data_IF_365685771457
#
_entry.id   IF_365685771457
#
_cell.length_a   1.000
_cell.length_b   1.000
_cell.length_c   1.000
_cell.angle_alpha   90.00
_cell.angle_beta   90.00
_cell.angle_gamma   90.00
#
_symmetry.space_group_name_H-M   'P 1'
#
loop_
_entity.id
_entity.type
_entity.pdbx_description
1 polymer ?
#
# COMPACT_ATOMS: atom_id res chain seq x y z
N UNK A 1 -1.56 -0.56 -40.31
CA UNK A 1 -2.73 -0.72 -40.28
C UNK A 1 -2.94 -2.91 -39.65
N UNK A 2 -3.12 -3.48 -38.98
CA UNK A 2 -4.09 -4.45 -38.93
C UNK A 2 -4.37 -4.37 -37.44
N UNK A 3 -5.88 -4.08 -37.30
CA UNK A 3 -6.72 -4.24 -35.63
C UNK A 3 -7.23 -5.68 -35.72
N UNK A 4 -6.53 -5.88 -34.22
CA UNK A 4 -7.81 -7.04 -33.53
C UNK A 4 -8.22 -6.88 -32.84
N UNK A 5 -9.56 -6.67 -32.19
CA UNK A 5 -9.64 -6.25 -30.94
C UNK A 5 -10.06 -7.83 -30.31
N UNK A 6 -9.90 -7.33 -28.77
CA UNK A 6 -10.72 -8.19 -28.00
C UNK A 6 -10.00 -7.70 -26.70
N UNK A 7 -10.85 -7.22 -25.42
CA UNK A 7 -10.73 -6.63 -24.30
C UNK A 7 -9.53 -6.96 -23.77
N UNK A 8 -8.42 -6.21 -23.74
CA UNK A 8 -7.03 -6.63 -23.12
C UNK A 8 -7.03 -5.16 -22.40
N UNK A 9 -7.78 -4.97 -20.79
CA UNK A 9 -7.60 -4.06 -20.29
C UNK A 9 -5.79 -4.04 -19.86
N UNK A 10 -4.77 -2.52 -20.75
CA UNK A 10 -3.54 -2.78 -20.96
C UNK A 10 -3.03 -2.79 -19.52
N UNK A 11 -2.28 -4.14 -19.49
CA UNK A 11 -1.78 -4.58 -17.89
C UNK A 11 -0.26 -4.28 -17.92
N UNK A 12 0.61 -3.21 -18.41
CA UNK A 12 1.35 -2.47 -17.91
C UNK A 12 0.94 -2.31 -16.14
N UNK A 13 1.56 -2.96 -15.08
CA UNK A 13 0.77 -2.61 -13.73
C UNK A 13 0.22 -1.68 -13.38
N UNK A 14 -0.90 -1.69 -13.28
CA UNK A 14 -1.70 -0.30 -12.07
C UNK A 14 -0.55 -0.18 -10.84
N UNK A 15 -0.23 -1.11 -10.50
CA UNK A 15 0.53 -1.46 -8.66
C UNK A 15 1.20 -0.26 -8.37
N UNK A 16 2.22 0.76 -9.70
CA UNK A 16 2.73 1.55 -8.68
C UNK A 16 1.98 2.80 -8.65
N UNK A 17 1.14 3.42 -9.39
CA UNK A 17 0.28 4.49 -9.35
C UNK A 17 -0.94 3.86 -8.14
N UNK A 18 -1.56 2.82 -8.39
CA UNK A 18 -2.27 2.53 -7.06
C UNK A 18 -1.77 2.10 -5.89
N UNK A 19 -0.60 1.59 -5.52
CA UNK A 19 0.40 2.55 -4.30
C UNK A 19 0.51 3.64 -3.70
N UNK A 20 0.89 4.42 -5.11
CA UNK A 20 0.90 6.35 -5.03
C UNK A 20 -0.18 6.85 -4.52
N UNK A 21 -1.40 6.20 -4.78
CA UNK A 21 -3.05 6.72 -4.74
C UNK A 21 -3.00 6.21 -3.03
N UNK A 22 -2.80 4.99 -2.74
CA UNK A 22 -2.42 4.92 -1.44
C UNK A 22 -2.02 5.22 -0.45
N UNK A 23 -0.40 5.71 -0.85
CA UNK A 23 -0.01 6.62 -0.12
C UNK A 23 -0.31 8.16 0.41
N UNK A 24 -0.66 8.76 -0.83
CA UNK A 24 -1.35 9.67 -0.90
C UNK A 24 -2.83 9.93 0.18
N UNK A 25 -3.68 8.84 0.56
CA UNK A 25 -4.49 8.35 1.19
C UNK A 25 -4.08 8.68 2.82
N UNK A 26 -2.77 8.00 2.84
CA UNK A 26 -2.15 7.34 4.01
C UNK A 26 -1.58 9.22 4.47
N UNK A 27 -0.97 9.91 3.61
CA UNK A 27 -0.39 11.17 4.01
C UNK A 27 -1.63 12.11 4.42
N UNK A 28 -2.85 12.51 3.60
CA UNK A 28 -4.18 13.25 4.41
C UNK A 28 -4.19 12.57 6.06
N UNK A 29 -4.97 11.57 6.14
CA UNK A 29 -5.02 11.02 6.83
C UNK A 29 -3.73 11.43 8.30
N UNK A 30 -2.55 10.96 7.98
CA UNK A 30 -1.67 11.62 8.97
C UNK A 30 -1.44 12.92 9.38
N UNK A 31 -1.95 13.97 8.39
CA UNK A 31 -1.89 14.80 8.25
C UNK A 31 -3.20 15.68 9.49
N UNK A 32 -4.19 14.70 9.37
CA UNK A 32 -5.69 15.30 10.28
C UNK A 32 -5.12 14.47 12.15
N UNK A 33 -4.30 13.48 11.75
CA UNK A 33 -3.90 12.45 13.22
C UNK A 33 -2.65 13.42 13.63
N UNK A 34 -1.93 14.03 12.34
CA UNK A 34 -0.64 15.34 13.64
C UNK A 34 -1.11 16.33 14.03
N UNK A 35 -2.51 16.90 13.64
CA UNK A 35 -3.25 18.08 14.39
C UNK A 35 -4.00 17.61 16.11
N UNK A 36 -4.08 16.67 15.97
CA UNK A 36 -5.08 16.06 16.87
C UNK A 36 -4.06 15.75 18.56
N UNK A 37 -2.33 16.35 17.99
CA UNK A 37 -1.11 15.66 18.92
C UNK A 37 -1.47 14.54 19.93
N UNK A 38 -0.79 14.46 20.92
CA UNK A 38 -0.53 13.43 21.86
C UNK A 38 -0.48 11.79 21.15
N UNK A 39 -1.33 10.79 21.53
CA UNK A 39 -1.47 9.80 20.74
C UNK A 39 -1.41 9.56 19.91
N UNK A 40 -2.97 10.13 19.13
CA UNK A 40 -3.32 10.43 17.56
C UNK A 40 -2.00 10.74 16.72
N UNK A 41 -0.88 11.49 17.29
CA UNK A 41 -0.07 11.91 16.22
C UNK A 41 1.03 10.78 16.39
N UNK A 42 1.43 10.37 17.44
CA UNK A 42 2.57 9.35 17.54
C UNK A 42 1.59 7.90 16.80
N UNK A 43 0.90 7.35 17.04
CA UNK A 43 0.48 6.67 16.07
C UNK A 43 0.59 6.88 14.02
N UNK A 44 0.20 8.14 13.78
CA UNK A 44 0.45 8.73 12.65
C UNK A 44 1.60 8.58 12.11
N UNK A 45 2.57 8.55 12.85
CA UNK A 45 3.89 8.96 12.54
C UNK A 45 4.71 7.38 12.10
N UNK A 46 4.06 6.36 12.75
CA UNK A 46 4.31 4.75 12.47
C UNK A 46 3.57 4.46 10.97
N UNK A 47 1.93 4.98 10.86
CA UNK A 47 1.31 5.22 10.41
C UNK A 47 1.73 5.24 8.58
N UNK A 48 2.40 6.76 9.02
CA UNK A 48 3.05 7.79 7.91
C UNK A 48 4.22 6.90 7.01
N UNK A 49 5.24 6.15 7.87
CA UNK A 49 6.29 5.38 7.73
C UNK A 49 5.92 4.07 6.82
N UNK A 50 5.02 3.41 7.53
CA UNK A 50 4.49 2.45 6.94
C UNK A 50 3.99 2.29 5.51
N UNK A 51 2.74 2.98 5.93
CA UNK A 51 2.08 3.26 4.22
C UNK A 51 2.61 3.86 3.12
N UNK A 52 3.40 4.52 3.80
CA UNK A 52 4.39 4.78 2.08
C UNK A 52 5.63 4.35 1.49
N UNK A 53 5.69 3.06 2.60
CA UNK A 53 7.04 2.43 2.28
C UNK A 53 6.46 1.33 1.27
N UNK A 54 5.00 1.30 1.45
CA UNK A 54 4.65 0.13 0.14
C UNK A 54 4.97 0.73 -1.43
N UNK A 55 4.39 2.08 -1.38
CA UNK A 55 4.62 2.25 -2.88
C UNK A 55 5.80 2.93 -3.42
N UNK A 56 7.47 3.35 -2.40
CA UNK A 56 8.09 3.48 -2.58
C UNK A 56 8.67 2.11 -2.39
N UNK A 57 8.56 0.85 -1.86
CA UNK A 57 9.47 0.12 -2.53
C UNK A 57 8.96 -1.02 -3.94
N UNK A 58 7.68 -0.54 -4.08
CA UNK A 58 7.55 -1.29 -5.70
C UNK A 58 8.43 -0.36 -6.48
N UNK A 59 8.02 1.25 -6.71
CA UNK A 59 8.94 2.22 -7.57
C UNK A 59 10.56 1.18 -7.32
N UNK A 60 10.81 1.25 -6.33
CA UNK A 60 12.52 0.73 -6.54
C UNK A 60 12.31 -1.24 -7.36
N UNK A 61 10.99 -1.51 -7.06
CA UNK A 61 11.04 -2.90 -7.57
C UNK A 61 11.24 -2.56 -9.31
N UNK A 62 10.49 -1.38 -9.96
CA UNK A 62 10.47 -1.12 -10.77
C UNK A 62 12.02 -1.11 -11.74
N UNK A 63 12.52 -0.66 -10.91
CA UNK A 63 14.51 -0.45 -11.41
C UNK A 63 15.45 -1.57 -10.89
N UNK A 64 14.68 -2.77 -10.48
CA UNK A 64 15.36 -4.20 -9.90
C UNK A 64 16.01 -5.12 -11.17
N UNK A 65 17.25 -4.99 -11.04
CA UNK A 65 17.99 -5.33 -12.03
C UNK A 65 18.27 -7.48 -12.19
N UNK A 66 17.15 -8.14 -11.19
CA UNK A 66 16.95 -9.42 -11.40
C UNK A 66 15.22 -9.80 -10.98
N UNK A 67 14.48 -10.87 -11.23
CA UNK A 67 13.72 -11.30 -10.58
C UNK A 67 13.58 -11.49 -9.17
N UNK A 68 14.63 -12.02 -8.59
CA UNK A 68 14.72 -11.93 -7.21
C UNK A 68 14.98 -10.73 -6.65
N UNK A 69 15.42 -10.07 -7.16
CA UNK A 69 15.62 -8.52 -6.53
C UNK A 69 14.33 -7.83 -6.88
N UNK A 70 13.76 -7.81 -7.13
CA UNK A 70 11.80 -7.81 -7.60
C UNK A 70 11.48 -8.11 -6.59
N UNK A 71 11.17 -9.35 -6.34
CA UNK A 71 10.32 -10.17 -5.46
C UNK A 71 10.79 -9.88 -3.97
N UNK A 72 12.15 -9.32 -3.73
CA UNK A 72 12.75 -9.06 -2.46
C UNK A 72 11.47 -7.62 -2.37
N UNK A 73 11.60 -6.78 -3.00
CA UNK A 73 11.11 -5.42 -3.32
C UNK A 73 9.78 -5.80 -2.70
N UNK A 74 8.67 -6.27 -3.53
CA UNK A 74 7.32 -6.53 -3.16
C UNK A 74 7.21 -7.70 -2.01
N UNK A 75 8.34 -7.92 -1.04
CA UNK A 75 8.14 -8.64 -0.47
C UNK A 75 7.81 -7.62 0.94
N UNK A 76 9.01 -6.63 0.61
CA UNK A 76 9.34 -5.76 1.93
C UNK A 76 7.67 -4.88 1.59
N UNK A 77 7.58 -4.70 0.34
CA UNK A 77 6.01 -3.50 0.41
C UNK A 77 4.97 -4.61 0.92
N UNK A 78 4.84 -5.76 1.14
CA UNK A 78 4.13 -6.21 1.49
C UNK A 78 4.15 -6.80 3.31
N UNK A 79 5.08 -6.70 3.34
CA UNK A 79 5.41 -6.46 5.48
C UNK A 79 5.01 -5.21 5.34
N UNK A 80 5.55 -4.38 4.94
CA UNK A 80 4.97 -2.54 5.01
C UNK A 80 3.59 -2.22 5.30
N UNK A 81 2.86 -3.21 4.15
CA UNK A 81 1.34 -3.21 3.94
C UNK A 81 0.67 -3.57 5.17
N UNK A 82 1.06 -5.15 5.54
CA UNK A 82 0.59 -5.52 7.01
C UNK A 82 0.46 -4.40 8.37
N UNK A 83 1.83 -4.22 8.25
CA UNK A 83 1.83 -3.17 9.13
C UNK A 83 1.39 -1.68 9.45
N UNK A 84 0.77 -1.75 7.80
CA UNK A 84 -0.42 -0.24 7.60
C UNK A 84 -1.31 -0.62 8.37
N UNK A 85 -1.89 -1.91 7.98
CA UNK A 85 -3.10 -2.51 8.29
C UNK A 85 -2.99 -2.63 9.55
N UNK A 86 -2.17 -2.87 10.87
CA UNK A 86 -2.12 -2.89 11.62
C UNK A 86 -2.69 -1.90 12.85
N UNK A 87 -1.68 -0.52 11.73
CA UNK A 87 -2.19 1.05 12.29
C UNK A 87 -3.41 1.11 12.04
N UNK A 88 -3.86 1.32 10.73
CA UNK A 88 -5.26 1.63 10.66
C UNK A 88 -6.38 0.94 11.52
N UNK A 89 -6.08 -0.48 11.87
CA UNK A 89 -7.09 -1.20 13.08
C UNK A 89 -7.09 -0.57 14.15
N UNK A 90 -5.64 -0.55 14.81
CA UNK A 90 -5.64 0.16 16.22
C UNK A 90 -6.25 1.38 16.23
N UNK A 91 -6.01 2.33 14.93
CA UNK A 91 -6.65 3.97 14.58
C UNK A 91 -7.88 3.72 14.97
N UNK A 92 -8.85 2.96 14.75
CA UNK A 92 -10.02 2.33 14.60
C UNK A 92 -10.77 2.07 15.83
N UNK A 93 -9.95 0.76 16.65
CA UNK A 93 -10.72 0.22 17.45
C UNK A 93 -10.14 1.05 19.15
N UNK A 94 -9.15 2.16 18.73
CA UNK A 94 -9.55 3.07 19.92
C UNK A 94 -10.03 4.50 19.60
N UNK A 95 -10.64 4.23 18.80
CA UNK A 95 -12.46 5.53 18.39
C UNK A 95 -11.50 6.79 18.64
N UNK A 96 -9.95 7.06 17.82
CA UNK A 96 -9.06 8.41 17.44
C UNK A 96 -9.55 8.28 16.01
N UNK A 97 -9.98 7.74 15.23
CA UNK A 97 -10.77 7.80 13.96
C UNK A 97 -12.26 6.80 13.51
N UNK A 98 -12.79 7.41 13.45
CA UNK A 98 -14.55 6.27 13.14
C UNK A 98 -14.26 5.34 12.16
N UNK A 99 -13.96 3.84 12.16
CA UNK A 99 -14.45 2.83 11.62
C UNK A 99 -14.45 2.79 10.10
N UNK A 100 -15.61 3.55 10.29
CA UNK A 100 -16.51 4.01 8.73
C UNK A 100 -15.55 5.04 8.13
N UNK A 101 -14.93 5.57 8.63
CA UNK A 101 -13.88 6.94 7.62
C UNK A 101 -12.56 5.96 7.37
N UNK A 102 -12.44 4.93 7.69
CA UNK A 102 -10.85 3.74 7.59
C UNK A 102 -11.28 3.29 6.47
N UNK A 103 -13.02 2.10 6.67
CA UNK A 103 -13.43 1.34 6.04
C UNK A 103 -12.77 0.88 4.18
N UNK A 104 -12.37 2.37 4.02
CA UNK A 104 -12.05 1.88 2.24
C UNK A 104 -10.77 2.00 2.20
N UNK A 105 -10.11 2.47 3.25
CA UNK A 105 -8.49 2.44 3.32
C UNK A 105 -7.93 0.86 3.63
N UNK A 106 -8.63 0.67 4.54
CA UNK A 106 -7.94 -0.77 5.28
C UNK A 106 -8.82 -1.89 3.87
N UNK A 107 -9.64 -1.62 3.54
CA UNK A 107 -10.00 -3.02 1.72
C UNK A 107 -9.16 -2.59 1.11
N UNK A 108 -8.74 -1.38 0.29
CA UNK A 108 -7.54 -1.19 -0.34
C UNK A 108 -6.02 -1.72 -0.12
N UNK A 109 -5.77 -1.28 1.28
CA UNK A 109 -4.19 -1.74 2.17
C UNK A 109 -4.60 -3.38 1.81
N UNK A 110 -5.85 -4.32 2.20
CA UNK A 110 -5.96 -5.67 2.01
C UNK A 110 -5.16 -5.98 0.59
N UNK A 111 -6.28 -5.63 -0.16
CA UNK A 111 -6.42 -5.68 -1.81
C UNK A 111 -4.50 -5.69 -2.60
N UNK A 112 -3.75 -4.45 -1.70
CA UNK A 112 -2.61 -4.56 -2.18
C UNK A 112 -1.81 -5.72 -1.13
N UNK A 113 -2.36 -6.00 -0.37
CA UNK A 113 -1.27 -7.31 0.70
C UNK A 113 -1.78 -8.51 -0.75
N UNK A 114 -3.11 -9.20 -0.54
CA UNK A 114 -3.39 -9.99 -1.89
C UNK A 114 -2.38 -10.04 -2.90
N UNK A 115 -2.30 -8.82 -3.46
CA UNK A 115 -1.65 -8.57 -5.12
C UNK A 115 -0.27 -9.08 -4.49
N UNK A 116 0.61 -7.98 -3.38
CA UNK A 116 1.87 -8.55 -3.24
C UNK A 116 2.31 -9.84 -2.93
N UNK A 117 1.25 -10.41 -2.06
CA UNK A 117 1.29 -11.67 -1.62
C UNK A 117 1.66 -12.48 -3.02
N UNK A 118 0.26 -12.56 -4.34
CA UNK A 118 0.51 -13.31 -4.94
C UNK A 118 1.65 -12.93 -6.39
N UNK A 119 2.24 -11.94 -6.24
CA UNK A 119 3.24 -11.14 -6.94
C UNK A 119 4.28 -12.32 -6.68
N UNK A 120 5.02 -12.30 -5.01
CA UNK A 120 6.43 -12.67 -4.09
C UNK A 120 6.19 -14.74 -4.50
N UNK A 121 4.75 -15.16 -4.53
CA UNK A 121 4.99 -16.39 -4.94
C UNK A 121 5.38 -16.74 -5.90
N UNK A 122 4.86 -16.23 -7.10
CA UNK A 122 4.81 -16.45 -8.18
C UNK A 122 6.47 -16.27 -9.21
N UNK A 123 7.09 -15.21 -8.33
CA UNK A 123 8.38 -15.40 -8.65
C UNK A 123 9.25 -15.93 -8.05
N UNK A 124 8.40 -16.63 -6.99
CA UNK A 124 9.76 -17.89 -6.13
C UNK A 124 9.52 -19.29 -6.70
N UNK A 125 8.47 -19.33 -8.04
CA UNK A 125 8.39 -20.52 -8.33
C UNK A 125 9.35 -20.22 -9.42
#
# INVERSE_FOLDING_TARGET
>A
MLTLATGVIDLKSDLPDRTFTFAKRIVKLCQTLEEQRGVAQTLGRQLIRSGTSVGANIEEGQASHSRKDFALKCNIACREARETLYWLRLIAETDIVPADRLKSLMEECNELIAILTTIVKKVRE
#
